data_IF_190668763201
#
_entry.id   IF_190668763201
#
_cell.length_a   1.000
_cell.length_b   1.000
_cell.length_c   1.000
_cell.angle_alpha   90.00
_cell.angle_beta   90.00
_cell.angle_gamma   90.00
#
_symmetry.space_group_name_H-M   'P 1'
#
loop_
_entity.id
_entity.type
_entity.pdbx_description
1 polymer ?
#
# COMPACT_ATOMS: atom_id res chain seq x y z
N UNK A 1 -18.41 54.12 6.25
CA UNK A 1 -18.07 54.88 4.69
C UNK A 1 -18.08 53.49 3.45
N UNK A 2 -18.79 53.80 2.79
CA UNK A 2 -19.33 53.58 1.38
C UNK A 2 -18.65 54.02 0.30
N UNK A 3 -18.50 53.74 -0.46
CA UNK A 3 -18.20 53.88 -2.34
C UNK A 3 -16.83 53.43 -2.39
N UNK A 4 -16.44 53.33 -3.81
CA UNK A 4 -17.20 53.14 -5.07
C UNK A 4 -16.57 52.52 -5.92
N UNK A 5 -16.82 51.37 -6.96
CA UNK A 5 -16.42 51.15 -7.94
C UNK A 5 -15.74 51.41 -9.61
N UNK A 6 -14.89 51.14 -9.97
CA UNK A 6 -15.18 51.59 -11.63
C UNK A 6 -14.21 50.19 -12.20
N UNK A 7 -14.40 49.85 -13.55
CA UNK A 7 -15.08 50.59 -14.48
C UNK A 7 -15.03 49.07 -15.17
N UNK A 8 -16.31 49.26 -16.28
CA UNK A 8 -16.79 48.19 -17.31
C UNK A 8 -15.96 48.57 -18.31
N UNK A 9 -15.59 47.83 -19.25
CA UNK A 9 -15.55 47.86 -21.19
C UNK A 9 -15.66 46.22 -21.54
N UNK A 10 -16.68 45.52 -22.02
CA UNK A 10 -17.05 45.99 -22.74
C UNK A 10 -16.34 45.03 -24.16
N UNK A 11 -17.26 43.79 -24.88
CA UNK A 11 -17.57 43.69 -26.30
C UNK A 11 -16.31 42.97 -27.23
N UNK A 12 -15.91 41.92 -27.91
CA UNK A 12 -15.63 41.63 -29.12
C UNK A 12 -15.78 39.91 -29.19
N UNK A 13 -16.33 39.59 -29.69
CA UNK A 13 -16.13 38.14 -30.38
C UNK A 13 -16.01 38.60 -31.95
N UNK A 14 -14.75 37.63 -32.67
CA UNK A 14 -15.50 37.02 -34.11
C UNK A 14 -15.35 35.62 -34.22
N UNK A 15 -16.26 34.89 -34.61
CA UNK A 15 -16.32 33.82 -35.50
C UNK A 15 -15.21 33.28 -36.40
N UNK A 16 -15.35 31.89 -35.98
CA UNK A 16 -15.82 30.60 -37.21
C UNK A 16 -14.29 30.65 -38.11
N UNK A 17 -13.45 29.88 -37.94
CA UNK A 17 -12.62 29.22 -39.50
C UNK A 17 -11.96 27.52 -38.60
N UNK A 18 -12.76 26.77 -39.73
CA UNK A 18 -11.45 25.58 -39.93
C UNK A 18 -11.58 24.08 -39.13
N UNK A 19 -12.91 23.38 -39.46
CA UNK A 19 -12.18 21.91 -39.57
C UNK A 19 -11.26 21.40 -40.59
N UNK A 20 -9.81 21.12 -39.98
CA UNK A 20 -8.85 20.46 -40.83
C UNK A 20 -9.11 19.18 -40.77
N UNK A 21 -9.58 18.34 -41.59
CA UNK A 21 -9.96 16.81 -41.64
C UNK A 21 -8.13 16.47 -41.88
N UNK A 22 -7.92 15.96 -41.14
CA UNK A 22 -5.97 15.32 -40.83
C UNK A 22 -6.64 14.11 -41.83
N UNK A 23 -6.76 14.15 -43.02
CA UNK A 23 -6.71 12.72 -43.93
C UNK A 23 -4.63 12.55 -44.44
N UNK A 24 -4.40 11.34 -44.21
CA UNK A 24 -3.30 10.93 -44.38
C UNK A 24 -1.94 11.15 -43.15
N UNK A 25 -1.21 10.41 -43.25
CA UNK A 25 -0.63 8.90 -43.46
C UNK A 25 -0.04 8.08 -42.44
N UNK A 26 -0.42 6.90 -42.02
CA UNK A 26 0.51 6.25 -40.84
C UNK A 26 2.43 6.06 -41.69
N UNK A 27 2.27 6.65 -41.10
CA UNK A 27 4.16 6.98 -41.04
C UNK A 27 4.75 6.02 -39.79
N UNK A 28 5.03 4.69 -40.09
CA UNK A 28 5.48 3.37 -39.57
C UNK A 28 7.52 3.93 -38.83
N UNK A 29 7.02 4.70 -37.67
CA UNK A 29 8.54 4.94 -37.06
C UNK A 29 9.19 3.71 -36.78
N UNK A 30 10.29 3.64 -37.23
CA UNK A 30 11.35 2.75 -36.90
C UNK A 30 12.13 3.07 -36.00
N UNK A 31 12.14 1.24 -35.19
CA UNK A 31 12.99 0.96 -33.91
C UNK A 31 12.10 0.84 -32.56
N UNK A 32 11.00 0.73 -32.41
CA UNK A 32 10.52 0.36 -31.09
C UNK A 32 11.45 -1.54 -30.53
N UNK A 33 12.41 -1.25 -30.16
CA UNK A 33 12.86 -2.75 -29.31
C UNK A 33 11.82 -3.71 -29.19
N UNK A 34 11.35 -4.82 -29.20
CA UNK A 34 10.87 -5.34 -28.55
C UNK A 34 11.43 -5.86 -27.20
N UNK A 35 10.91 -5.89 -26.02
CA UNK A 35 11.52 -5.74 -24.90
C UNK A 35 11.25 -4.99 -23.08
N UNK A 36 10.33 -3.77 -23.40
CA UNK A 36 9.84 -3.23 -21.95
C UNK A 36 8.93 -3.76 -21.94
N UNK A 37 9.29 -4.63 -20.97
CA UNK A 37 8.79 -5.85 -19.66
C UNK A 37 8.12 -4.46 -19.21
N UNK A 38 6.57 -4.13 -18.94
CA UNK A 38 5.83 -3.44 -17.95
C UNK A 38 6.56 -3.45 -16.41
N UNK A 39 6.69 -2.23 -16.05
CA UNK A 39 6.97 -2.05 -14.61
C UNK A 39 5.91 -2.05 -13.73
N UNK A 40 4.42 -2.59 -14.08
CA UNK A 40 3.58 -2.85 -12.98
C UNK A 40 4.48 -3.60 -12.15
N UNK A 41 4.23 -3.53 -11.14
CA UNK A 41 4.53 -4.61 -10.30
C UNK A 41 4.07 -6.33 -9.72
N UNK A 42 2.76 -6.60 -10.04
CA UNK A 42 2.35 -7.44 -10.29
C UNK A 42 2.87 -8.24 -11.38
N UNK A 43 3.75 -9.28 -11.51
CA UNK A 43 3.90 -10.49 -12.70
C UNK A 43 2.42 -10.90 -12.77
N UNK A 44 1.83 -10.59 -13.74
CA UNK A 44 0.43 -11.69 -14.42
C UNK A 44 0.79 -12.97 -14.51
N UNK A 45 2.18 -12.81 -15.11
CA UNK A 45 2.72 -14.65 -14.90
C UNK A 45 2.59 -15.77 -13.69
N UNK A 46 2.29 -15.02 -12.41
CA UNK A 46 2.53 -15.94 -11.51
C UNK A 46 1.47 -16.25 -10.90
N UNK A 47 0.91 -18.10 -10.84
CA UNK A 47 -0.10 -18.20 -10.37
C UNK A 47 0.10 -18.56 -8.85
N UNK A 48 -0.67 -17.60 -7.96
CA UNK A 48 -0.92 -17.17 -6.94
C UNK A 48 -1.74 -18.48 -6.05
N UNK A 49 -2.88 -18.73 -6.87
CA UNK A 49 -3.48 -19.95 -6.28
C UNK A 49 -2.91 -20.99 -6.29
N UNK A 50 -1.47 -21.62 -6.87
CA UNK A 50 -0.92 -22.74 -6.62
C UNK A 50 0.03 -22.34 -5.07
N UNK A 51 0.38 -21.17 -5.43
CA UNK A 51 1.48 -20.47 -4.34
C UNK A 51 0.75 -20.46 -2.52
N UNK A 52 -0.42 -20.17 -2.49
CA UNK A 52 -0.95 -19.48 -1.91
C UNK A 52 -1.75 -20.35 -0.91
N UNK A 53 -2.19 -20.96 0.32
CA UNK A 53 -3.18 -21.00 0.62
C UNK A 53 -4.78 -20.29 0.01
N UNK A 54 -6.10 -21.05 -0.11
CA UNK A 54 -7.14 -20.12 -0.33
C UNK A 54 -7.59 -19.12 0.24
N UNK A 55 -7.20 -18.84 1.92
CA UNK A 55 -7.08 -17.75 2.78
C UNK A 55 -6.60 -17.05 2.40
N UNK A 56 -5.23 -16.92 2.28
CA UNK A 56 -4.47 -15.84 1.61
C UNK A 56 -4.87 -15.29 0.74
N UNK A 57 -5.18 -16.22 -0.93
CA UNK A 57 -5.26 -16.08 -1.98
C UNK A 57 -6.61 -15.02 -2.02
N UNK A 58 -7.37 -15.52 -1.05
CA UNK A 58 -9.02 -14.50 -1.04
C UNK A 58 -8.34 -13.49 0.03
N UNK A 59 -7.68 -12.95 0.72
CA UNK A 59 -7.16 -11.75 1.62
C UNK A 59 -6.35 -10.96 0.43
N UNK A 60 -5.69 -11.44 -0.26
CA UNK A 60 -4.21 -10.95 -0.71
C UNK A 60 -4.58 -10.52 -2.20
N UNK A 61 -5.79 -10.82 -3.42
CA UNK A 61 -6.04 -10.79 -4.30
C UNK A 61 -7.30 -10.17 -4.51
N UNK A 62 -8.51 -10.99 -3.78
CA UNK A 62 -9.91 -10.96 -3.76
C UNK A 62 -9.61 -9.56 -2.86
N UNK A 63 -9.56 -8.78 -2.12
CA UNK A 63 -9.16 -8.34 -1.22
C UNK A 63 -10.36 -8.42 -0.01
N UNK A 64 -10.03 -9.57 0.60
CA UNK A 64 -11.26 -10.07 1.62
C UNK A 64 -10.50 -9.76 2.66
N UNK A 65 -11.15 -9.72 4.05
CA UNK A 65 -10.87 -9.38 4.99
C UNK A 65 -11.09 -10.77 5.96
N UNK A 66 -10.44 -11.45 6.88
CA UNK A 66 -10.15 -12.26 7.35
C UNK A 66 -10.79 -12.17 8.58
N UNK A 67 -11.66 -12.97 9.28
CA UNK A 67 -12.88 -13.09 10.53
C UNK A 67 -11.83 -12.05 11.69
N UNK A 68 -12.64 -11.60 12.22
CA UNK A 68 -12.26 -10.93 13.30
C UNK A 68 -12.01 -12.09 14.50
N UNK A 69 -10.33 -12.10 15.29
CA UNK A 69 -10.15 -12.69 16.05
C UNK A 69 -9.53 -13.82 15.91
N UNK A 70 -9.71 -14.48 14.57
CA UNK A 70 -9.44 -15.65 13.83
C UNK A 70 -7.86 -15.68 13.72
N UNK A 71 -7.30 -14.30 13.21
CA UNK A 71 -5.89 -14.51 12.64
C UNK A 71 -4.86 -14.65 13.71
N UNK A 72 -3.57 -15.84 13.19
CA UNK A 72 -2.55 -16.36 13.48
C UNK A 72 -1.91 -15.21 14.67
N UNK A 73 -1.63 -13.86 13.65
CA UNK A 73 -0.95 -13.15 13.89
C UNK A 73 -1.38 -11.89 14.77
N UNK A 74 -2.84 -12.02 16.00
CA UNK A 74 -3.40 -10.78 16.74
C UNK A 74 -2.42 -11.24 17.83
N UNK A 75 -2.46 -12.23 18.23
CA UNK A 75 -2.00 -12.21 19.86
C UNK A 75 -0.42 -12.69 19.70
N UNK A 76 0.33 -12.55 18.86
CA UNK A 76 1.52 -13.12 18.18
C UNK A 76 2.47 -11.42 18.36
N UNK A 77 3.49 -11.55 19.61
CA UNK A 77 4.39 -10.36 20.33
C UNK A 77 5.84 -10.68 20.37
N UNK A 78 6.27 -11.56 19.88
CA UNK A 78 8.08 -12.13 19.39
C UNK A 78 8.31 -10.82 18.35
N UNK A 79 9.61 -10.48 19.15
CA UNK A 79 10.23 -9.76 18.41
C UNK A 79 11.00 -9.82 17.07
N UNK A 80 10.31 -9.24 16.41
CA UNK A 80 10.62 -9.49 14.62
C UNK A 80 10.47 -8.58 13.58
N UNK A 81 10.06 -9.09 12.57
CA UNK A 81 9.97 -8.66 10.98
C UNK A 81 8.35 -9.20 10.60
N UNK A 82 7.37 -8.56 10.27
CA UNK A 82 6.01 -9.21 9.39
C UNK A 82 6.52 -9.29 7.72
N UNK A 83 7.04 -9.74 6.85
CA UNK A 83 6.61 -9.67 5.52
C UNK A 83 5.49 -10.08 5.02
N UNK A 84 5.66 -9.57 3.76
CA UNK A 84 4.25 -10.02 2.70
C UNK A 84 4.25 -11.48 2.29
N UNK A 85 3.48 -11.89 2.66
CA UNK A 85 3.10 -13.62 2.13
C UNK A 85 3.62 -14.04 0.49
N UNK A 86 3.28 -13.07 0.10
CA UNK A 86 2.96 -13.03 -1.40
C UNK A 86 4.88 -13.28 -2.16
N UNK A 87 5.48 -11.87 -1.50
CA UNK A 87 6.82 -11.66 -1.84
C UNK A 87 7.68 -11.13 -1.26
N UNK A 88 7.63 -11.85 0.03
CA UNK A 88 8.40 -11.85 1.51
C UNK A 88 9.50 -10.62 1.44
N UNK A 89 8.86 -9.32 0.82
CA UNK A 89 9.41 -7.93 1.66
C UNK A 89 8.94 -7.76 2.92
N UNK A 90 10.00 -7.51 3.58
CA UNK A 90 9.43 -6.43 5.21
C UNK A 90 8.57 -5.48 4.85
N UNK A 91 7.42 -5.65 5.64
CA UNK A 91 6.52 -4.65 5.55
C UNK A 91 5.96 -4.36 7.08
N UNK A 92 6.15 -4.91 8.21
CA UNK A 92 5.96 -3.63 9.57
C UNK A 92 6.84 -4.65 10.63
N UNK A 93 7.42 -3.95 11.46
CA UNK A 93 8.13 -4.80 12.65
C UNK A 93 7.52 -5.00 13.70
N UNK A 94 7.43 -5.64 14.92
CA UNK A 94 7.01 -6.07 15.86
C UNK A 94 7.14 -5.19 17.14
N UNK A 95 8.06 -4.27 17.11
CA UNK A 95 8.24 -3.02 17.89
C UNK A 95 7.26 -1.79 17.46
N UNK A 96 6.84 -1.96 16.21
CA UNK A 96 5.22 -1.23 15.67
C UNK A 96 4.24 -1.68 16.25
N UNK A 97 3.92 -3.02 16.26
CA UNK A 97 3.13 -4.07 16.62
C UNK A 97 2.14 -3.27 18.25
N UNK A 98 0.93 -3.38 18.50
CA UNK A 98 0.20 -3.28 19.54
C UNK A 98 -1.10 -3.74 19.60
N UNK A 99 -1.74 -4.42 20.52
CA UNK A 99 -3.20 -4.65 20.70
C UNK A 99 -3.99 -3.08 20.61
N UNK A 100 -5.01 -3.74 19.71
CA UNK A 100 -6.00 -2.59 19.07
C UNK A 100 -7.26 -2.54 19.86
N UNK A 101 -7.38 -3.89 20.32
CA UNK A 101 -8.71 -4.48 20.51
C UNK A 101 -9.77 -4.87 19.24
N UNK A 102 -9.21 -4.49 18.42
CA UNK A 102 -10.39 -4.83 17.09
C UNK A 102 -10.46 -5.80 16.49
N UNK A 103 -9.26 -6.54 17.11
CA UNK A 103 -9.66 -8.32 16.24
C UNK A 103 -8.52 -8.88 15.08
N UNK A 104 -7.97 -7.93 15.06
CA UNK A 104 -6.85 -8.05 13.94
C UNK A 104 -5.48 -7.34 14.55
N UNK A 105 -4.26 -7.96 13.62
CA UNK A 105 -2.92 -7.00 14.36
C UNK A 105 -3.00 -5.86 13.81
N UNK A 106 -2.51 -5.38 14.89
CA UNK A 106 -2.39 -3.86 14.57
C UNK A 106 -0.91 -3.21 14.93
N UNK A 107 -0.32 -2.35 13.54
CA UNK A 107 0.69 -1.53 13.90
C UNK A 107 0.36 0.11 13.95
N UNK A 108 1.67 1.13 14.27
CA UNK A 108 1.68 2.31 14.16
C UNK A 108 2.40 2.73 12.79
N UNK A 109 2.77 2.25 12.36
CA UNK A 109 3.66 2.47 11.30
C UNK A 109 4.07 1.39 10.74
N UNK A 110 4.20 1.43 9.17
CA UNK A 110 5.27 0.84 8.34
C UNK A 110 6.62 0.96 8.49
N UNK A 111 7.23 -0.76 8.60
CA UNK A 111 8.41 -0.35 8.25
C UNK A 111 9.02 0.37 6.90
N UNK A 112 10.14 0.77 7.54
CA UNK A 112 11.17 1.67 6.52
C UNK A 112 10.40 3.58 6.31
N UNK A 113 9.36 3.93 7.60
CA UNK A 113 9.23 4.96 7.67
C UNK A 113 9.94 5.91 8.49
N UNK A 114 10.30 6.86 8.13
CA UNK A 114 10.92 8.09 8.81
C UNK A 114 9.99 9.21 9.62
N UNK A 115 9.48 9.55 10.97
CA UNK A 115 8.54 10.75 11.02
C UNK A 115 7.43 10.58 10.44
N UNK A 116 7.05 10.87 9.15
CA UNK A 116 5.83 10.45 8.64
C UNK A 116 5.91 10.13 6.97
N UNK A 117 7.20 10.41 6.63
CA UNK A 117 7.72 10.14 5.33
C UNK A 117 7.83 8.26 5.19
N UNK A 118 6.80 7.92 4.02
CA UNK A 118 6.41 6.55 4.09
C UNK A 118 7.17 5.94 2.84
N UNK A 119 8.23 6.99 2.15
CA UNK A 119 8.67 7.08 0.30
C UNK A 119 9.79 5.93 0.75
N UNK A 120 10.16 5.33 1.38
CA UNK A 120 10.92 4.13 1.70
C UNK A 120 10.40 2.94 2.09
N UNK A 121 9.06 3.24 3.06
CA UNK A 121 8.19 2.20 3.13
C UNK A 121 7.46 1.17 1.89
N UNK A 122 7.64 -0.07 2.28
CA UNK A 122 6.99 -0.82 1.22
C UNK A 122 5.42 -1.13 0.99
N UNK A 123 4.77 -0.16 1.69
CA UNK A 123 3.32 -0.36 1.22
C UNK A 123 3.25 0.85 0.35
N UNK A 124 1.78 0.88 -0.08
CA UNK A 124 0.95 1.91 -1.21
C UNK A 124 -0.20 1.67 0.05
N UNK A 125 -0.57 3.42 -0.37
CA UNK A 125 -2.04 3.72 0.22
C UNK A 125 -2.75 3.67 -0.94
N UNK A 126 -4.38 3.25 -0.94
CA UNK A 126 -5.22 3.64 -1.63
C UNK A 126 -6.74 4.14 -1.58
N UNK A 127 -7.47 5.02 -1.20
CA UNK A 127 -8.47 5.51 -0.85
C UNK A 127 -9.68 4.30 -1.36
N UNK A 128 -10.19 3.47 -0.34
CA UNK A 128 -11.08 2.54 -0.55
C UNK A 128 -12.25 3.01 -0.03
N UNK A 129 -13.71 3.26 -0.80
CA UNK A 129 -14.95 3.91 -0.86
C UNK A 129 -16.02 2.31 -0.88
N UNK A 130 -15.30 1.08 -0.73
CA UNK A 130 -16.22 -0.02 -0.89
C UNK A 130 -17.24 -0.56 0.14
N UNK A 131 -16.94 0.21 1.87
CA UNK A 131 -17.49 -0.40 2.68
C UNK A 131 -18.12 0.91 3.34
N UNK A 132 -18.36 1.89 3.24
CA UNK A 132 -19.17 2.65 4.01
C UNK A 132 -18.44 3.67 5.00
N UNK A 133 -17.26 3.78 5.28
CA UNK A 133 -16.36 3.65 6.06
C UNK A 133 -15.24 4.08 5.02
N UNK A 134 -14.62 5.37 5.35
CA UNK A 134 -13.32 6.10 4.65
C UNK A 134 -11.92 5.09 5.02
N UNK A 135 -11.86 3.93 4.82
CA UNK A 135 -11.23 3.49 4.63
C UNK A 135 -9.59 3.41 4.32
N UNK A 136 -8.65 3.81 4.62
CA UNK A 136 -7.55 3.67 2.94
C UNK A 136 -7.06 2.29 3.35
N UNK A 137 -6.91 2.22 2.18
CA UNK A 137 -6.65 0.53 1.87
C UNK A 137 -4.75 0.32 1.56
N UNK A 138 -4.32 -0.51 2.35
CA UNK A 138 -2.86 -0.48 2.15
C UNK A 138 -2.82 -2.00 1.91
N UNK A 139 -1.39 -1.68 0.47
CA UNK A 139 -1.32 -3.00 -0.19
C UNK A 139 -0.16 -2.67 -0.36
N UNK A 140 0.73 -4.02 -0.32
CA UNK A 140 2.56 -4.09 -0.70
C UNK A 140 2.45 -3.34 -2.20
N UNK A 141 3.73 -2.63 -1.94
CA UNK A 141 3.72 -2.02 -2.62
C UNK A 141 4.49 -3.13 -3.64
N UNK A 142 5.15 -4.03 -3.23
CA UNK A 142 5.96 -5.34 -4.22
C UNK A 142 5.07 -5.96 -5.30
N UNK A 143 3.91 -6.00 -5.11
CA UNK A 143 3.14 -6.84 -5.52
C UNK A 143 1.58 -6.90 -5.85
N UNK A 144 1.47 -5.61 -4.94
CA UNK A 144 -0.62 -5.26 -5.16
C UNK A 144 -0.58 -6.21 -4.36
N UNK A 145 -0.25 -7.32 -3.20
CA UNK A 145 -0.99 -7.91 -2.41
C UNK A 145 -2.08 -6.74 -1.31
N UNK A 146 -3.01 -7.03 -1.51
CA UNK A 146 -4.26 -6.50 -0.10
C UNK A 146 -3.33 -7.06 0.65
N UNK A 147 -3.51 -6.26 1.89
CA UNK A 147 -2.84 -6.44 3.13
C UNK A 147 -4.12 -5.70 4.37
N UNK A 148 -4.82 -4.86 4.09
CA UNK A 148 -5.81 -4.87 5.18
C UNK A 148 -5.90 -2.90 4.67
N UNK A 149 -6.32 -2.10 5.96
CA UNK A 149 -6.54 -0.78 5.66
C UNK A 149 -6.03 -0.08 6.81
N UNK A 150 -5.61 1.18 6.59
CA UNK A 150 -5.15 2.28 7.93
C UNK A 150 -6.25 3.12 8.26
N UNK A 151 -6.44 3.26 9.41
CA UNK A 151 -6.90 4.48 9.79
C UNK A 151 -6.25 5.66 10.55
N UNK A 152 -7.02 6.73 11.13
CA UNK A 152 -6.78 7.46 11.70
C UNK A 152 -6.97 7.97 13.29
N UNK A 153 -7.62 6.64 13.63
CA UNK A 153 -7.68 6.43 15.26
C UNK A 153 -6.35 5.83 16.05
N UNK A 154 -5.38 5.96 15.72
CA UNK A 154 -3.97 5.03 16.06
C UNK A 154 -3.69 5.59 17.45
N UNK A 155 -2.80 5.53 18.15
CA UNK A 155 -2.46 6.14 19.35
C UNK A 155 -1.19 6.84 18.75
N UNK A 156 -1.05 8.12 20.01
CA UNK A 156 0.44 8.98 19.79
C UNK A 156 1.38 7.45 19.30
N UNK A 157 2.59 8.17 18.98
CA UNK A 157 2.54 10.08 18.13
C UNK A 157 1.96 10.14 16.29
N UNK A 158 1.64 9.32 15.96
CA UNK A 158 1.81 8.88 14.27
C UNK A 158 -0.10 9.00 14.17
N UNK A 159 -0.57 8.81 15.36
CA UNK A 159 -1.97 8.64 15.14
C UNK A 159 -2.87 7.60 14.24
N UNK A 160 -1.62 7.18 13.67
CA UNK A 160 -1.99 5.87 12.40
C UNK A 160 -2.13 4.22 13.27
N UNK A 161 -3.72 3.86 12.84
CA UNK A 161 -3.80 2.74 13.00
C UNK A 161 -3.81 1.34 11.53
N UNK A 162 -2.33 0.64 11.60
CA UNK A 162 -2.65 -0.36 10.70
C UNK A 162 -3.35 -1.35 11.09
N UNK A 163 -4.53 -1.82 10.63
CA UNK A 163 -5.15 -2.79 10.81
C UNK A 163 -4.88 -3.81 9.89
N UNK A 164 -4.15 -4.72 9.65
CA UNK A 164 -3.65 -5.92 8.63
C UNK A 164 -4.06 -7.09 8.78
N UNK A 165 -4.69 -7.75 7.80
CA UNK A 165 -4.92 -9.42 7.92
C UNK A 165 -3.80 -10.12 8.47
N UNK A 166 -3.58 -11.00 9.07
CA UNK A 166 -2.49 -12.61 9.67
C UNK A 166 -2.26 -12.98 8.24
N UNK A 167 -3.26 -13.67 7.92
CA UNK A 167 -3.21 -14.02 6.30
C UNK A 167 -2.42 -13.21 5.58
N UNK A 168 -2.16 -12.08 5.15
CA UNK A 168 -0.99 -11.18 4.65
C UNK A 168 0.17 -11.46 4.56
N UNK A 169 0.62 -11.52 6.02
CA UNK A 169 1.76 -11.80 6.41
C UNK A 169 2.68 -13.11 6.70
N UNK A 170 3.82 -12.69 6.90
CA UNK A 170 4.51 -14.02 7.27
C UNK A 170 5.82 -13.55 8.26
N UNK A 171 5.47 -14.09 9.35
CA UNK A 171 6.55 -13.44 10.29
C UNK A 171 7.81 -14.11 10.84
N UNK A 172 9.05 -13.46 10.66
CA UNK A 172 11.00 -13.69 10.80
C UNK A 172 10.92 -13.15 12.38
N UNK A 173 11.10 -14.42 13.08
CA UNK A 173 11.91 -13.93 14.31
C UNK A 173 13.40 -13.01 13.91
N UNK A 174 13.34 -12.50 15.40
CA UNK A 174 14.76 -11.86 15.05
C UNK A 174 15.63 -13.02 15.60
N UNK A 175 16.70 -13.43 15.01
CA UNK A 175 17.64 -13.70 15.61
C UNK A 175 18.41 -13.23 17.05
N UNK A 176 18.36 -13.91 17.97
CA UNK A 176 18.94 -13.27 18.78
C UNK A 176 20.21 -13.66 18.88
N UNK A 177 20.75 -12.90 18.46
CA UNK A 177 22.36 -12.96 18.79
C UNK A 177 22.97 -13.53 20.00
N UNK A 178 23.30 -14.91 20.11
CA UNK A 178 23.89 -15.74 20.91
C UNK A 178 25.42 -15.01 20.93
N UNK A 179 25.58 -13.79 21.70
CA UNK A 179 27.27 -13.46 21.78
C UNK A 179 27.49 -14.75 22.94
N UNK A 180 28.75 -15.13 21.76
CA UNK A 180 29.48 -16.06 22.48
C UNK A 180 30.49 -15.34 23.35
N UNK A 181 29.91 -15.50 24.80
CA UNK A 181 31.29 -15.06 25.80
C UNK A 181 32.29 -16.08 25.61
N UNK A 182 32.71 -16.24 25.02
CA UNK A 182 34.36 -16.71 25.40
C UNK A 182 34.88 -16.70 26.23
N UNK A 183 34.82 -17.20 27.56
CA UNK A 183 35.58 -16.94 29.08
C UNK A 183 36.92 -17.47 28.81
N UNK A 184 37.64 -16.14 28.49
CA UNK A 184 39.28 -15.98 28.86
C UNK A 184 39.25 -15.96 30.37
N UNK A 185 39.60 -16.72 31.27
CA UNK A 185 40.78 -17.20 32.03
C UNK A 185 40.62 -18.47 32.67
#
# INVERSE_FOLDING_TARGET
MPITACDQNANKLPKQIGFYVITSTATKLPGLKPGLKSLTRYNKTTDWQKKLTPEQYFVTREKGTEEPFSGIYLNHFEMGMYHCVCCDVPLFSSEAKYDSGTGWPAFKEAHGTWERDESHASIVRRPDNSLGSAGTEVLCKNCDAHLGHVFEDGPDPTGQRFCINSAALKFKPRENGVADTEEQK
#
